data_IF_612983308449
#
_entry.id   IF_612983308449
#
_cell.length_a   1.000
_cell.length_b   1.000
_cell.length_c   1.000
_cell.angle_alpha   90.00
_cell.angle_beta   90.00
_cell.angle_gamma   90.00
#
_symmetry.space_group_name_H-M   'P 1'
#
loop_
_entity.id
_entity.type
_entity.pdbx_description
1 polymer ?
#
# COMPACT_ATOMS: atom_id res chain seq x y z
N UNK A 1 28.83 3.65 -6.77
CA UNK A 1 27.61 3.66 -6.78
C UNK A 1 26.96 2.42 -7.06
N UNK A 2 26.46 1.55 -5.87
CA UNK A 2 26.79 -0.19 -6.30
C UNK A 2 25.01 0.32 -7.00
N UNK A 3 24.85 -0.69 -7.81
CA UNK A 3 23.51 -1.39 -8.51
C UNK A 3 22.68 -1.92 -7.74
N UNK A 4 22.97 -2.72 -6.22
CA UNK A 4 22.62 -3.52 -5.53
C UNK A 4 21.56 -3.41 -4.80
N UNK A 5 20.95 -1.83 -5.45
CA UNK A 5 19.51 -1.82 -5.05
C UNK A 5 18.11 -2.89 -5.73
N UNK A 6 18.80 -2.92 -7.28
CA UNK A 6 17.99 -4.23 -8.16
C UNK A 6 18.27 -5.11 -7.94
N UNK A 7 19.41 -5.32 -7.52
CA UNK A 7 19.32 -7.03 -7.23
C UNK A 7 18.76 -7.64 -5.94
N UNK A 8 18.67 -6.82 -4.92
CA UNK A 8 18.70 -7.14 -3.57
C UNK A 8 16.33 -7.63 -3.37
N UNK A 9 15.78 -6.61 -4.09
CA UNK A 9 14.60 -6.28 -4.53
C UNK A 9 14.52 -7.62 -5.74
N UNK A 10 13.99 -8.54 -6.56
CA UNK A 10 13.57 -8.61 -7.45
C UNK A 10 12.51 -8.25 -8.38
N UNK A 11 12.12 -7.58 -9.27
CA UNK A 11 11.23 -7.19 -9.65
C UNK A 11 10.31 -7.80 -10.13
N UNK A 12 9.13 -7.94 -9.69
CA UNK A 12 7.70 -8.67 -9.86
C UNK A 12 7.11 -7.84 -10.42
N UNK A 13 7.29 -8.68 -11.99
CA UNK A 13 5.52 -7.81 -12.96
C UNK A 13 4.36 -8.88 -12.17
N UNK A 14 3.17 -7.68 -12.56
CA UNK A 14 2.49 -8.21 -12.75
C UNK A 14 1.48 -7.68 -13.66
N UNK A 15 0.56 -8.44 -14.78
CA UNK A 15 0.16 -7.68 -15.20
C UNK A 15 -1.59 -8.04 -15.23
N UNK A 16 -2.39 -7.13 -15.11
CA UNK A 16 -3.57 -6.65 -14.28
C UNK A 16 -4.40 -5.95 -16.06
N UNK A 17 -5.20 -6.90 -15.81
CA UNK A 17 -6.33 -6.75 -16.98
C UNK A 17 -7.23 -5.96 -16.17
N UNK A 18 -8.20 -4.70 -16.51
CA UNK A 18 -9.04 -3.73 -15.87
C UNK A 18 -10.13 -3.86 -16.22
N UNK A 19 -10.61 -5.40 -16.61
CA UNK A 19 -11.57 -5.38 -17.70
C UNK A 19 -12.97 -5.26 -16.23
N UNK A 20 -12.80 -5.94 -15.20
CA UNK A 20 -13.41 -5.52 -13.93
C UNK A 20 -13.77 -4.40 -13.36
N UNK A 21 -12.66 -3.33 -13.50
CA UNK A 21 -12.25 -2.29 -12.72
C UNK A 21 -13.11 -1.27 -13.27
N UNK A 22 -13.85 -0.21 -13.03
CA UNK A 22 -13.88 1.20 -13.62
C UNK A 22 -13.27 2.15 -13.56
N UNK A 23 -12.23 2.12 -12.21
CA UNK A 23 -11.56 3.04 -11.62
C UNK A 23 -10.26 2.28 -10.80
N UNK A 24 -9.06 2.78 -11.46
CA UNK A 24 -7.87 2.78 -10.87
C UNK A 24 -7.66 3.78 -9.77
N UNK A 25 -6.83 3.51 -8.28
CA UNK A 25 -6.03 4.65 -7.58
C UNK A 25 -5.08 3.69 -7.21
N UNK A 26 -4.00 5.07 -7.77
CA UNK A 26 -2.57 4.38 -7.17
C UNK A 26 -2.33 4.92 -5.95
N UNK A 27 -2.35 4.55 -4.93
CA UNK A 27 -1.61 5.08 -3.73
C UNK A 27 0.25 4.61 -3.78
N UNK A 28 0.83 6.15 -3.41
CA UNK A 28 2.10 5.86 -3.16
C UNK A 28 2.57 4.65 -1.80
N UNK A 29 1.88 5.14 -0.49
CA UNK A 29 1.79 4.44 0.53
C UNK A 29 0.52 3.93 1.31
N UNK A 30 0.74 3.08 2.25
CA UNK A 30 -0.34 2.05 2.75
C UNK A 30 -1.19 3.07 3.97
N UNK A 31 -2.18 4.26 3.11
CA UNK A 31 -2.75 5.33 3.79
C UNK A 31 -3.44 6.46 2.46
N UNK A 32 -2.70 6.61 2.04
CA UNK A 32 -2.85 7.95 0.65
C UNK A 32 -4.06 7.87 0.35
N UNK A 33 -4.50 6.63 -0.44
CA UNK A 33 -6.19 7.00 -1.31
C UNK A 33 -7.19 6.72 0.10
N UNK A 34 -6.84 6.19 1.43
CA UNK A 34 -7.69 6.00 1.76
C UNK A 34 -7.89 7.69 2.97
N UNK A 35 -6.99 8.04 3.15
CA UNK A 35 -6.83 9.49 3.97
C UNK A 35 -7.09 10.61 2.69
N UNK A 36 -7.16 10.52 1.60
CA UNK A 36 -7.26 11.41 0.46
C UNK A 36 -8.73 11.46 -0.09
N UNK A 37 -8.93 9.92 -0.69
CA UNK A 37 -9.65 10.12 -1.67
C UNK A 37 -10.79 9.18 -1.44
N UNK A 38 -11.19 9.11 0.14
CA UNK A 38 -12.10 8.22 0.32
C UNK A 38 -13.38 8.58 -0.02
N UNK A 39 -13.88 10.12 -0.21
CA UNK A 39 -15.14 10.86 -0.25
C UNK A 39 -15.68 10.31 -1.70
N UNK A 40 -14.53 10.27 -2.64
CA UNK A 40 -14.87 9.68 -3.87
C UNK A 40 -14.95 8.16 -4.51
N UNK A 41 -13.94 7.59 -3.78
CA UNK A 41 -14.45 6.18 -3.69
C UNK A 41 -15.47 5.64 -3.09
N UNK A 42 -15.95 6.26 -2.15
CA UNK A 42 -17.65 5.95 -1.37
C UNK A 42 -18.44 6.31 -2.65
N UNK A 43 -18.56 7.48 -3.30
CA UNK A 43 -19.35 7.87 -4.36
C UNK A 43 -19.53 6.99 -5.36
N UNK A 44 -18.37 6.37 -6.08
CA UNK A 44 -18.15 6.00 -7.01
C UNK A 44 -19.00 4.65 -6.78
N UNK A 45 -18.79 3.90 -5.85
CA UNK A 45 -18.85 2.76 -4.74
C UNK A 45 -20.46 2.24 -4.89
N UNK A 46 -21.11 3.86 -4.21
CA UNK A 46 -22.05 4.05 -4.56
C UNK A 46 -23.10 3.84 -5.77
N UNK A 47 -22.37 4.18 -6.60
CA UNK A 47 -22.83 4.31 -8.18
C UNK A 47 -22.46 2.63 -8.91
N UNK A 48 -22.48 2.33 -7.91
CA UNK A 48 -22.44 0.50 -8.52
C UNK A 48 -20.86 0.24 -8.71
N UNK A 49 -19.73 1.29 -9.05
CA UNK A 49 -18.68 1.08 -9.84
C UNK A 49 -17.47 0.23 -9.25
N UNK A 50 -16.69 -0.41 -9.87
CA UNK A 50 -16.33 -1.10 -9.29
C UNK A 50 -14.26 -0.57 -9.09
N UNK A 51 -13.75 -0.19 -8.01
CA UNK A 51 -12.33 0.14 -7.67
C UNK A 51 -11.12 -0.57 -7.52
N UNK A 52 -10.18 -0.21 -8.20
CA UNK A 52 -8.85 -1.29 -7.58
C UNK A 52 -7.81 0.15 -6.80
N UNK A 53 -7.67 -0.29 -5.63
CA UNK A 53 -6.60 0.30 -5.51
C UNK A 53 -5.60 -0.20 -5.46
N UNK A 54 -4.14 0.33 -6.00
CA UNK A 54 -2.46 -0.18 -6.16
C UNK A 54 -2.06 0.67 -5.44
N UNK A 55 -1.27 0.08 -4.26
CA UNK A 55 -0.35 0.59 -3.30
C UNK A 55 1.23 0.52 -3.96
N UNK A 56 1.57 1.24 -4.15
CA UNK A 56 3.04 1.47 -5.06
C UNK A 56 4.43 1.14 -3.67
N UNK A 57 4.28 1.57 -2.64
CA UNK A 57 5.61 1.45 -1.73
C UNK A 57 5.29 -0.16 -0.95
N UNK A 58 4.66 -1.06 -1.13
CA UNK A 58 4.15 -1.71 -0.34
C UNK A 58 4.83 -2.78 0.02
N UNK A 59 6.14 -2.68 -0.13
CA UNK A 59 7.29 -3.47 -0.16
C UNK A 59 7.69 -3.96 1.33
N UNK A 60 7.91 -5.17 1.61
CA UNK A 60 8.94 -5.87 2.99
C UNK A 60 10.17 -5.59 3.31
N UNK A 61 10.85 -4.49 3.52
CA UNK A 61 12.12 -4.50 3.60
C UNK A 61 12.93 -5.64 4.93
N UNK A 62 14.00 -5.78 4.41
CA UNK A 62 14.74 -6.48 5.64
C UNK A 62 15.88 -5.86 6.34
N UNK A 63 15.99 -5.95 7.61
CA UNK A 63 17.12 -5.70 8.14
C UNK A 63 18.35 -5.78 7.70
N UNK A 64 19.46 -4.74 7.89
CA UNK A 64 19.24 -3.68 9.35
C UNK A 64 19.24 -2.55 8.30
N UNK A 65 18.09 -2.11 9.64
CA UNK A 65 17.46 -0.78 9.41
C UNK A 65 18.19 0.81 9.60
N UNK A 66 18.50 1.48 8.93
CA UNK A 66 19.34 3.08 9.57
C UNK A 66 18.25 3.62 10.59
N UNK A 67 19.27 4.11 11.73
CA UNK A 67 18.47 4.67 12.38
C UNK A 67 17.03 5.62 12.32
N UNK A 68 17.26 6.30 11.47
CA UNK A 68 15.99 6.68 10.84
C UNK A 68 14.77 6.31 10.62
N UNK A 69 15.20 5.09 10.07
CA UNK A 69 14.14 3.94 9.90
C UNK A 69 13.57 3.56 11.06
N UNK A 70 14.36 3.07 12.53
CA UNK A 70 14.09 2.87 13.58
C UNK A 70 13.08 3.74 14.26
N UNK A 71 13.71 4.87 14.39
CA UNK A 71 12.90 5.92 14.50
C UNK A 71 11.19 6.59 14.37
N UNK A 72 11.32 6.00 12.98
CA UNK A 72 9.88 5.70 12.39
C UNK A 72 8.74 4.92 12.87
N UNK A 73 9.83 3.59 12.51
CA UNK A 73 9.01 2.44 13.22
C UNK A 73 8.53 2.53 14.80
N UNK A 74 9.09 3.16 15.29
CA UNK A 74 8.38 3.24 16.96
C UNK A 74 7.67 4.69 16.70
N UNK A 75 7.95 5.47 16.56
CA UNK A 75 6.99 6.53 15.93
C UNK A 75 5.23 5.76 15.66
N UNK A 76 5.06 4.85 14.68
CA UNK A 76 4.31 4.30 14.25
C UNK A 76 3.38 3.18 15.61
N UNK A 77 4.13 3.00 16.62
CA UNK A 77 4.03 1.82 17.57
C UNK A 77 3.88 0.40 17.12
N UNK A 78 4.41 0.54 15.83
CA UNK A 78 4.91 -1.27 15.08
C UNK A 78 5.64 -2.03 15.83
N UNK A 79 5.45 -3.35 15.46
CA UNK A 79 6.51 -4.12 15.67
C UNK A 79 7.76 -3.96 15.43
N UNK A 80 8.97 -3.88 15.71
CA UNK A 80 9.83 -3.53 15.02
C UNK A 80 10.60 -4.56 14.40
N UNK A 81 9.76 -6.09 14.89
CA UNK A 81 10.40 -7.29 13.77
C UNK A 81 9.51 -7.45 12.48
N UNK A 82 8.40 -6.44 12.38
CA UNK A 82 7.22 -6.42 11.12
C UNK A 82 6.50 -5.30 11.05
N UNK A 83 7.27 -4.02 11.00
CA UNK A 83 6.07 -2.82 11.05
C UNK A 83 5.44 -2.81 9.78
N UNK A 84 5.70 -3.21 8.67
CA UNK A 84 5.02 -3.35 7.24
C UNK A 84 3.72 -4.34 7.51
N UNK A 85 4.30 -5.34 8.30
CA UNK A 85 2.74 -6.32 8.43
C UNK A 85 1.74 -5.63 8.74
N UNK A 86 1.59 -4.77 10.14
CA UNK A 86 0.74 -4.35 10.30
C UNK A 86 0.23 -3.02 9.65
N UNK A 87 1.00 -2.49 8.88
CA UNK A 87 0.30 -1.49 7.90
C UNK A 87 -0.43 -1.80 6.88
N UNK A 88 0.18 -3.36 6.05
CA UNK A 88 -0.81 -3.77 5.29
C UNK A 88 -2.02 -4.80 6.29
N UNK A 89 -1.90 -4.66 7.14
CA UNK A 89 -3.41 -4.94 7.76
C UNK A 89 -4.33 -4.31 8.15
N UNK A 90 -3.57 -2.84 8.27
CA UNK A 90 -4.22 -1.75 7.99
C UNK A 90 -5.18 -1.03 7.13
N UNK A 91 -4.28 -1.18 5.83
CA UNK A 91 -4.70 -1.25 4.66
C UNK A 91 -5.83 -2.22 4.07
N UNK A 92 -5.65 -3.39 4.58
CA UNK A 92 -6.44 -4.54 4.47
C UNK A 92 -8.17 -4.13 4.94
N UNK A 93 -7.86 -3.72 6.30
CA UNK A 93 -9.09 -3.06 6.83
C UNK A 93 -9.78 -1.73 6.48
N UNK A 94 -8.99 -1.03 6.08
CA UNK A 94 -9.47 0.30 5.02
C UNK A 94 -10.20 -0.28 3.96
N UNK A 95 -9.50 -1.15 2.96
CA UNK A 95 -10.38 -1.64 1.84
C UNK A 95 -10.92 -1.96 2.06
N UNK A 96 -11.65 -2.98 2.80
CA UNK A 96 -12.84 -3.80 3.63
C UNK A 96 -13.72 -2.53 3.92
N UNK A 97 -13.30 -1.54 4.46
CA UNK A 97 -14.34 -0.59 4.89
C UNK A 97 -15.21 -0.08 3.70
N UNK A 98 -14.29 0.36 2.92
CA UNK A 98 -14.52 1.67 1.71
C UNK A 98 -15.01 1.03 0.84
N UNK A 99 -15.25 -1.07 0.37
CA UNK A 99 -15.63 -1.25 -0.67
C UNK A 99 -14.66 -1.71 -1.55
N UNK A 100 -13.22 -1.20 -1.78
CA UNK A 100 -12.83 -1.41 -2.53
C UNK A 100 -11.58 -2.69 -2.80
N UNK A 101 -10.95 -3.05 -3.71
CA UNK A 101 -10.60 -3.96 -4.09
C UNK A 101 -8.64 -3.18 -3.97
#
# INVERSE_FOLDING_TARGET
MELDLLTKYPYSEQHITHSRFDYIYLSPHLDDVSLSCSGTVCRQIAQGLNILVITIFAGEPQPPFSPFVQSVHRSWHASEERPYQVRKEEERKAMALLGAD
#
